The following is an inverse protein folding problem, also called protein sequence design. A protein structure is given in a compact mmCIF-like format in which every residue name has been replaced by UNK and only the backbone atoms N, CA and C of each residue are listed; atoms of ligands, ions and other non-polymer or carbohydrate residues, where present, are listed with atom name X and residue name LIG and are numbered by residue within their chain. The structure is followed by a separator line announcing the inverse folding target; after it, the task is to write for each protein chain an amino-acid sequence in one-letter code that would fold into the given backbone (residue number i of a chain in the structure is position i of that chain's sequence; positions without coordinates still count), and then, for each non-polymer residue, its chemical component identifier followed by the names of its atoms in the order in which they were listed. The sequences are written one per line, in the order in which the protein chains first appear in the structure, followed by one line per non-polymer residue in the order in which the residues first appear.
data_IF_976754222304
#
_entry.id   IF_976754222304
#
_cell.length_a   1.000
_cell.length_b   1.000
_cell.length_c   1.000
_cell.angle_alpha   90.00
_cell.angle_beta   90.00
_cell.angle_gamma   90.00
#
_symmetry.space_group_name_H-M   'P 1'
#
loop_
_entity.id
_entity.type
_entity.pdbx_description
1 polymer ?
#
# COMPACT_ATOMS: atom_id res chain seq x y z
N UNK A 1 1.30 -25.79 24.13
CA UNK A 1 1.52 -25.06 23.23
C UNK A 1 1.25 -23.47 23.06
N UNK A 2 2.14 -22.62 22.73
CA UNK A 2 1.74 -20.91 22.30
C UNK A 2 1.36 -20.78 20.87
N UNK A 3 -0.03 -20.51 20.85
CA UNK A 3 -0.97 -19.97 19.80
C UNK A 3 0.08 -18.91 18.94
N UNK A 4 0.01 -18.67 18.08
CA UNK A 4 0.46 -17.93 17.14
C UNK A 4 -0.36 -16.87 16.12
N UNK A 5 -0.67 -15.97 15.71
CA UNK A 5 -2.11 -15.06 15.30
C UNK A 5 -1.20 -14.21 14.41
N UNK A 6 -1.71 -14.31 13.55
CA UNK A 6 -1.11 -13.31 12.36
C UNK A 6 -2.06 -12.37 11.69
N UNK A 7 -1.74 -11.25 12.06
CA UNK A 7 -2.52 -10.17 11.27
C UNK A 7 -1.92 -9.39 9.96
N UNK A 8 -2.30 -9.71 9.19
CA UNK A 8 -2.27 -9.16 7.31
C UNK A 8 -3.12 -8.29 7.24
N UNK A 9 -2.31 -7.14 6.35
CA UNK A 9 -3.49 -6.25 5.22
C UNK A 9 -2.50 -6.23 3.94
N UNK A 10 -3.52 -5.43 3.27
CA UNK A 10 -2.60 -4.96 1.88
C UNK A 10 -1.40 -4.09 2.01
N UNK A 11 -1.15 -3.95 3.41
CA UNK A 11 0.07 -2.80 3.49
C UNK A 11 -0.27 -1.28 3.40
N UNK A 12 0.70 -0.84 3.29
CA UNK A 12 0.63 1.11 2.98
C UNK A 12 2.20 1.83 2.20
N UNK A 13 2.16 2.56 1.70
CA UNK A 13 3.58 3.16 1.08
C UNK A 13 3.86 3.50 2.84
N UNK A 14 5.84 3.19 2.59
CA UNK A 14 6.10 4.09 3.90
C UNK A 14 6.05 5.24 4.50
N UNK A 15 5.95 6.16 3.65
CA UNK A 15 5.32 7.77 3.74
C UNK A 15 4.77 8.22 2.18
N UNK A 16 4.09 9.22 3.06
CA UNK A 16 2.88 10.08 1.68
C UNK A 16 4.02 10.61 0.51
N UNK A 17 5.20 10.26 0.55
CA UNK A 17 5.60 10.90 -0.89
C UNK A 17 5.53 10.20 -2.18
N UNK A 18 6.11 10.54 -3.64
CA UNK A 18 5.71 9.93 -4.53
C UNK A 18 6.58 8.89 -4.82
N UNK A 19 7.71 9.00 -4.43
CA UNK A 19 8.85 8.10 -4.46
C UNK A 19 8.57 6.79 -3.37
N UNK A 20 8.37 6.57 -2.41
CA UNK A 20 7.35 5.02 -1.33
C UNK A 20 6.13 4.96 -2.12
N UNK A 21 5.25 5.80 -2.76
CA UNK A 21 3.97 5.59 -3.35
C UNK A 21 4.58 4.93 -4.87
N UNK A 22 5.27 5.01 -5.33
CA UNK A 22 5.63 4.77 -6.67
C UNK A 22 6.18 3.13 -6.54
N UNK A 23 6.95 2.81 -5.62
CA UNK A 23 7.77 1.82 -4.88
C UNK A 23 6.09 0.76 -4.50
N UNK A 24 5.46 1.48 -3.56
CA UNK A 24 4.38 0.42 -3.42
C UNK A 24 3.21 0.31 -4.50
N UNK A 25 3.14 0.92 -5.19
CA UNK A 25 2.20 0.90 -6.51
C UNK A 25 2.94 0.23 -7.49
N UNK A 26 3.93 -0.11 -7.29
CA UNK A 26 4.60 -0.87 -8.54
C UNK A 26 4.62 -2.43 -7.91
N UNK A 27 4.68 -2.29 -6.53
CA UNK A 27 4.45 -3.76 -5.88
C UNK A 27 2.86 -4.46 -5.75
N UNK A 28 2.35 -3.60 -5.82
CA UNK A 28 0.63 -3.81 -5.53
C UNK A 28 0.08 -3.94 -7.25
N UNK A 29 0.64 -3.01 -8.08
CA UNK A 29 -0.07 -3.53 -9.42
C UNK A 29 0.64 -4.46 -10.61
N UNK A 30 1.72 -4.79 -9.92
CA UNK A 30 2.72 -5.76 -10.98
C UNK A 30 2.10 -7.19 -9.99
N UNK A 31 1.19 -7.70 -9.07
CA UNK A 31 0.39 -8.61 -8.62
C UNK A 31 -0.78 -8.97 -9.26
N UNK A 32 -0.17 -10.53 -10.00
CA UNK A 32 -1.14 -11.13 -10.69
C UNK A 32 -2.68 -11.33 -9.90
N UNK A 33 -2.27 -11.72 -8.78
CA UNK A 33 -3.47 -11.79 -7.82
C UNK A 33 -4.27 -10.64 -7.48
N UNK A 34 -3.92 -9.37 -7.75
CA UNK A 34 -4.79 -8.31 -7.36
C UNK A 34 -5.09 -7.54 -8.71
N UNK A 35 -4.62 -7.56 -10.00
CA UNK A 35 -4.86 -7.41 -11.06
C UNK A 35 -4.99 -8.63 -11.81
N UNK A 36 -5.37 -8.84 -12.44
CA UNK A 36 -5.80 -10.01 -13.73
C UNK A 36 -6.29 -9.26 -15.03
N UNK A 37 -4.69 -9.21 -16.18
CA UNK A 37 -5.46 -8.08 -17.01
C UNK A 37 -5.36 -9.41 -17.90
N UNK A 38 -6.78 -9.28 -19.00
CA UNK A 38 -6.44 -9.97 -20.52
C UNK A 38 -5.42 -9.69 -21.28
N UNK A 39 -4.54 -9.07 -21.01
CA UNK A 39 -3.14 -8.84 -21.97
C UNK A 39 -1.64 -8.52 -20.57
N UNK A 40 -1.12 -9.28 -20.13
CA UNK A 40 0.04 -8.97 -19.57
C UNK A 40 0.90 -8.21 -20.38
N UNK A 41 1.13 -8.20 -21.59
CA UNK A 41 2.30 -7.53 -21.86
C UNK A 41 1.68 -5.71 -22.27
N UNK A 42 1.00 -5.86 -22.71
CA UNK A 42 0.12 -4.42 -22.42
C UNK A 42 -0.45 -3.89 -21.45
N UNK A 43 -0.85 -4.77 -20.14
CA UNK A 43 -0.83 -4.22 -18.93
C UNK A 43 0.52 -3.91 -18.43
N UNK A 44 1.57 -4.43 -18.72
CA UNK A 44 3.44 -4.24 -18.25
C UNK A 44 3.64 -2.88 -18.84
N UNK A 45 3.31 -2.62 -20.29
CA UNK A 45 3.82 -1.61 -20.84
C UNK A 45 2.91 0.02 -20.16
N UNK A 46 1.60 -0.28 -19.87
CA UNK A 46 0.76 0.77 -19.30
C UNK A 46 1.13 0.78 -17.87
N UNK A 47 1.61 -0.17 -17.28
CA UNK A 47 2.17 0.06 -16.02
C UNK A 47 3.66 1.20 -15.60
N UNK A 48 4.28 0.84 -16.18
CA UNK A 48 5.43 0.97 -16.48
C UNK A 48 5.64 2.46 -17.18
N UNK A 49 4.93 2.94 -18.24
CA UNK A 49 5.13 3.61 -18.89
C UNK A 49 3.90 4.97 -18.84
N UNK A 50 2.83 4.55 -18.12
CA UNK A 50 1.80 5.67 -17.98
C UNK A 50 1.71 5.53 -16.02
N UNK A 51 1.26 4.46 -15.68
CA UNK A 51 0.96 4.65 -14.26
C UNK A 51 1.87 4.82 -13.18
N UNK A 52 3.03 4.58 -13.32
CA UNK A 52 4.00 4.87 -12.30
C UNK A 52 4.80 6.02 -12.38
N UNK A 53 4.22 6.76 -13.66
CA UNK A 53 4.51 8.01 -13.68
C UNK A 53 4.30 9.37 -13.75
N UNK A 54 2.53 8.81 -13.42
CA UNK A 54 1.05 9.64 -13.47
C UNK A 54 0.71 9.71 -11.83
N UNK A 55 0.37 8.67 -11.71
CA UNK A 55 -0.40 8.29 -10.42
C UNK A 55 0.61 8.63 -8.93
N UNK A 56 1.50 8.36 -8.70
CA UNK A 56 2.05 8.19 -7.66
C UNK A 56 2.08 9.63 -6.88
N UNK A 57 2.16 10.71 -7.61
CA UNK A 57 1.74 12.06 -7.09
C UNK A 57 0.89 12.58 -6.94
N UNK A 58 -0.20 12.12 -7.34
CA UNK A 58 -1.89 12.07 -6.90
C UNK A 58 -1.91 11.38 -5.90
N UNK A 59 -1.47 10.49 -5.74
CA UNK A 59 -2.00 9.17 -4.44
C UNK A 59 -1.08 10.22 -3.27
N UNK A 60 0.16 10.41 -3.57
CA UNK A 60 0.76 11.14 -2.30
C UNK A 60 0.31 12.07 -1.94
N UNK A 61 -0.81 13.04 -2.63
CA UNK A 61 -1.07 13.95 -2.41
C UNK A 61 -2.82 13.35 -1.16
N UNK A 62 -2.86 12.57 -1.71
CA UNK A 62 -4.06 11.80 -0.95
C UNK A 62 -3.78 11.31 0.61
N UNK A 63 -2.83 10.83 0.38
CA UNK A 63 -2.51 10.40 1.64
C UNK A 63 -1.76 11.27 2.46
N UNK A 64 -1.10 12.05 2.13
CA UNK A 64 -0.32 13.79 2.91
C UNK A 64 -2.00 13.97 3.70
N UNK A 65 -3.00 14.30 3.13
CA UNK A 65 -4.20 14.76 3.99
C UNK A 65 -4.52 13.90 5.12
N UNK A 66 -4.16 12.81 4.95
CA UNK A 66 -4.60 12.27 5.86
C UNK A 66 -3.45 11.41 6.85
N UNK A 67 -2.43 11.44 6.71
CA UNK A 67 -1.07 11.00 7.25
C UNK A 67 -1.16 11.58 8.53
N UNK A 68 -0.45 10.44 9.63
CA UNK A 68 -0.67 11.43 10.63
C UNK A 68 -1.84 10.96 11.48
N UNK A 69 -3.24 11.59 11.23
CA UNK A 69 -4.39 11.56 11.27
C UNK A 69 -5.05 10.45 12.84
N UNK A 70 -4.29 9.60 12.67
CA UNK A 70 -5.09 8.28 13.63
C UNK A 70 -3.54 7.63 14.24
N UNK A 71 -2.85 8.44 14.40
CA UNK A 71 -1.26 7.85 14.85
C UNK A 71 -0.48 8.01 13.85
N UNK A 72 0.99 8.14 14.08
CA UNK A 72 2.33 7.32 13.22
C UNK A 72 1.60 7.11 12.41
N UNK A 73 1.85 7.46 11.28
CA UNK A 73 1.71 6.91 9.61
C UNK A 73 0.08 6.88 8.72
N UNK A 74 0.08 5.54 7.92
CA UNK A 74 -1.16 5.45 7.35
C UNK A 74 -2.51 5.36 8.95
N UNK A 75 -3.38 5.65 8.40
CA UNK A 75 -4.01 4.86 8.89
C UNK A 75 -4.30 3.49 9.76
N UNK A 76 -4.23 2.72 8.12
CA UNK A 76 -4.49 1.38 7.85
C UNK A 76 -3.19 0.81 9.45
N UNK A 77 -1.76 1.62 9.20
CA UNK A 77 -0.97 0.73 10.08
C UNK A 77 -0.76 0.72 11.31
N UNK A 78 -1.39 2.46 11.74
CA UNK A 78 -1.42 3.10 12.60
C UNK A 78 -2.70 2.19 13.47
N UNK A 79 -4.10 1.69 13.08
CA UNK A 79 -4.72 0.77 13.59
C UNK A 79 -4.52 -0.65 13.37
N UNK A 80 -3.80 -1.28 12.70
CA UNK A 80 -2.91 -2.78 12.78
C UNK A 80 -2.48 -2.30 13.69
N UNK A 81 -1.58 -1.61 14.34
CA UNK A 81 -1.07 -1.91 15.75
C UNK A 81 -1.69 -1.45 16.57
N UNK A 82 -2.55 -1.05 16.82
CA UNK A 82 -3.73 -0.81 17.93
C UNK A 82 -4.19 -2.24 17.90
N UNK A 83 -4.89 -2.77 16.68
CA UNK A 83 -5.04 -4.23 17.06
C UNK A 83 -4.05 -5.22 17.49
N UNK A 84 -2.66 -5.14 16.99
CA UNK A 84 -1.78 -6.38 17.61
C UNK A 84 -1.54 -5.86 19.15
N UNK A 85 -1.45 -4.83 19.89
CA UNK A 85 -1.77 -4.71 21.02
C UNK A 85 -2.68 -5.01 21.68
N UNK A 86 -4.26 -4.77 21.61
CA UNK A 86 -5.29 -6.14 21.33
C UNK A 86 -4.96 -7.41 21.87
N UNK A 87 -4.75 -7.80 21.05
CA UNK A 87 -4.79 -9.18 20.71
C UNK A 87 -3.57 -10.18 21.64
N UNK A 88 -2.41 -9.17 22.01
CA UNK A 88 -1.79 -9.56 22.87
C UNK A 88 -1.65 -9.80 24.22
N UNK A 89 -3.20 -8.73 24.32
CA UNK A 89 -3.35 -9.15 25.66
C UNK A 89 -3.93 -10.59 25.92
#
# INVERSE_FOLDING_TARGET
MKIGILLTNLGTPDSPTKTALKRYLKQFLSDDRVIQPPNKLIWWLALNVVILNIRPAKSAKKYEKIWGKFGKGSPLLSITNLQLQGVKK
#
